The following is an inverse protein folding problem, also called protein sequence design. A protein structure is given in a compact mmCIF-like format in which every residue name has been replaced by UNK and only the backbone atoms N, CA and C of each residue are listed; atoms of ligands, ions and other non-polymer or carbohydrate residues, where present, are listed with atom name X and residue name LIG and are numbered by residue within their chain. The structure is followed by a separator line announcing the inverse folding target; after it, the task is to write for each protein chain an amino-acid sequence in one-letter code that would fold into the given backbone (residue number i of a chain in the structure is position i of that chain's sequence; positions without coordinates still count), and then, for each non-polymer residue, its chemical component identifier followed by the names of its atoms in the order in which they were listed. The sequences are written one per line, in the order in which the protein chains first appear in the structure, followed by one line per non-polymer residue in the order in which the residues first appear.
data_IF_764553091016
#
_entry.id   IF_764553091016
#
_cell.length_a   1.000
_cell.length_b   1.000
_cell.length_c   1.000
_cell.angle_alpha   90.00
_cell.angle_beta   90.00
_cell.angle_gamma   90.00
#
_symmetry.space_group_name_H-M   'P 1'
#
loop_
_entity.id
_entity.type
_entity.pdbx_description
1 polymer ?
#
# COMPACT_ATOMS: atom_id res chain seq x y z
N UNK A 1 18.64 7.17 -0.39
CA UNK A 1 17.78 5.99 -1.21
C UNK A 1 18.15 5.64 -2.65
N UNK A 2 18.09 4.59 -2.94
CA UNK A 2 17.82 4.25 -4.62
C UNK A 2 16.86 3.65 -5.10
N UNK A 3 16.67 4.34 -6.07
CA UNK A 3 15.51 3.87 -6.39
C UNK A 3 15.43 3.26 -7.96
N UNK A 4 14.47 2.28 -8.46
CA UNK A 4 14.47 1.23 -9.64
C UNK A 4 13.27 0.74 -9.68
N UNK A 5 12.57 1.35 -11.22
CA UNK A 5 11.75 0.88 -12.00
C UNK A 5 11.38 -0.95 -12.26
N UNK A 6 10.76 -1.34 -11.88
CA UNK A 6 10.86 -2.67 -12.07
C UNK A 6 9.50 -3.50 -12.31
N UNK A 7 9.14 -4.28 -13.28
CA UNK A 7 7.83 -4.70 -13.74
C UNK A 7 7.18 -5.94 -12.50
N UNK A 8 6.44 -5.86 -12.27
CA UNK A 8 5.84 -6.91 -11.01
C UNK A 8 6.03 -7.80 -11.19
N UNK A 9 6.41 -8.39 -12.52
CA UNK A 9 7.10 -10.01 -12.25
C UNK A 9 9.04 -10.18 -12.48
N UNK A 10 9.31 -8.85 -12.09
CA UNK A 10 10.71 -8.45 -11.60
C UNK A 10 11.23 -8.23 -10.23
N UNK A 11 10.47 -8.02 -9.56
CA UNK A 11 10.60 -7.76 -8.13
C UNK A 11 11.33 -7.98 -7.05
N UNK A 12 11.24 -9.34 -7.06
CA UNK A 12 12.31 -10.49 -6.58
C UNK A 12 11.66 -10.09 -5.30
N UNK A 13 12.51 -10.38 -4.24
CA UNK A 13 12.44 -10.51 -2.94
C UNK A 13 12.87 -9.03 -2.18
N UNK A 14 11.67 -8.33 -1.40
CA UNK A 14 11.51 -7.09 -0.78
C UNK A 14 11.48 -7.12 0.35
N UNK A 15 12.09 -6.23 0.70
CA UNK A 15 11.32 -5.98 2.90
C UNK A 15 9.88 -5.68 3.32
N UNK A 16 9.20 -4.38 2.13
CA UNK A 16 7.74 -3.99 2.19
C UNK A 16 7.48 -3.87 0.45
N UNK A 17 6.09 -3.58 0.45
CA UNK A 17 5.37 -3.73 -0.71
C UNK A 17 4.61 -2.41 -0.17
N UNK A 18 4.38 -1.13 -1.13
CA UNK A 18 3.43 0.14 -0.55
C UNK A 18 2.53 0.20 -1.68
N UNK A 19 0.71 -0.65 -1.32
CA UNK A 19 -0.26 -0.62 -2.17
C UNK A 19 -1.23 0.69 -1.69
N UNK A 20 -1.47 1.43 -3.14
CA UNK A 20 -2.34 2.31 -3.69
C UNK A 20 -3.86 1.06 -3.34
N UNK A 21 -4.72 1.69 -2.29
CA UNK A 21 -5.95 1.03 -1.99
C UNK A 21 -7.18 2.39 -2.45
N UNK A 22 -7.82 2.17 -3.34
CA UNK A 22 -9.04 2.78 -4.06
C UNK A 22 -10.20 2.37 -3.76
N UNK A 23 -11.22 3.17 -3.49
CA UNK A 23 -12.53 3.04 -2.95
C UNK A 23 -13.04 2.08 -3.58
N UNK A 24 -14.01 0.96 -3.30
CA UNK A 24 -14.74 0.23 -3.96
C UNK A 24 -14.09 -0.23 -5.54
N UNK A 25 -12.80 -0.79 -5.04
CA UNK A 25 -11.97 -1.66 -6.30
C UNK A 25 -11.55 -2.95 -5.41
N UNK A 26 -11.22 -3.73 -5.93
CA UNK A 26 -10.68 -4.62 -6.00
C UNK A 26 -8.91 -4.71 -5.77
N UNK A 27 -8.12 -5.49 -4.84
CA UNK A 27 -7.01 -5.60 -4.57
C UNK A 27 -6.56 -6.08 -5.92
N UNK A 28 -4.89 -5.40 -5.89
CA UNK A 28 -4.53 -5.46 -7.39
C UNK A 28 -4.05 -6.75 -7.39
N UNK A 29 -4.31 -7.44 -8.70
CA UNK A 29 -4.31 -8.94 -9.32
C UNK A 29 -3.18 -9.42 -9.00
N UNK A 30 -2.13 -9.02 -9.38
CA UNK A 30 -0.45 -8.97 -9.08
C UNK A 30 -0.23 -9.90 -7.56
N UNK A 31 -1.15 -9.53 -6.72
CA UNK A 31 -0.96 -9.84 -5.39
C UNK A 31 -0.66 -11.32 -5.20
N UNK A 32 -0.25 -11.87 -4.65
CA UNK A 32 -0.61 -13.40 -4.06
C UNK A 32 -2.22 -13.62 -3.72
N UNK A 33 -2.81 -14.73 -3.84
CA UNK A 33 -4.16 -14.98 -3.38
C UNK A 33 -4.85 -14.61 -1.56
N UNK A 34 -3.60 -15.47 -0.76
CA UNK A 34 -3.80 -15.01 0.32
C UNK A 34 -3.32 -13.62 1.07
N UNK A 35 -2.74 -12.68 0.25
CA UNK A 35 -2.39 -11.30 0.85
C UNK A 35 -3.68 -10.65 -0.22
N UNK A 36 -4.55 -10.83 -1.08
CA UNK A 36 -5.46 -10.26 -1.91
C UNK A 36 -6.52 -10.23 -0.45
N UNK A 37 -6.92 -11.90 -0.35
CA UNK A 37 -8.10 -11.61 0.64
C UNK A 37 -7.62 -11.11 1.95
N UNK A 38 -6.66 -10.66 2.35
CA UNK A 38 -5.95 -10.18 3.82
C UNK A 38 -6.22 -9.21 3.66
N UNK A 39 -6.37 -8.11 2.26
CA UNK A 39 -6.63 -7.14 2.33
C UNK A 39 -8.22 -6.74 1.71
N UNK A 40 -8.91 -7.51 1.17
CA UNK A 40 -10.05 -7.61 1.22
C UNK A 40 -10.84 -7.75 2.30
N UNK A 41 -10.28 -8.47 3.27
CA UNK A 41 -10.74 -8.30 5.13
C UNK A 41 -11.19 -6.84 5.84
N UNK A 42 -9.67 -6.35 5.00
CA UNK A 42 -9.37 -5.00 5.98
C UNK A 42 -10.45 -3.95 5.46
N UNK A 43 -10.53 -3.79 4.42
CA UNK A 43 -11.74 -2.80 3.48
C UNK A 43 -12.54 -3.24 4.14
N UNK A 44 -12.96 -4.30 4.87
CA UNK A 44 -14.29 -4.41 5.01
C UNK A 44 -14.75 -3.90 6.42
N UNK A 45 -13.73 -4.43 7.15
CA UNK A 45 -13.59 -4.38 8.84
C UNK A 45 -12.85 -3.19 9.06
N UNK A 46 -12.23 -2.46 8.32
CA UNK A 46 -11.34 -1.44 9.01
C UNK A 46 -11.93 -0.04 8.54
N UNK A 47 -12.47 0.64 9.01
CA UNK A 47 -12.90 2.22 8.50
C UNK A 47 -11.79 3.11 8.35
N UNK A 48 -11.96 3.33 7.18
CA UNK A 48 -11.11 4.72 6.72
C UNK A 48 -9.44 3.91 5.88
N UNK A 49 -9.61 2.79 5.49
CA UNK A 49 -8.69 1.86 4.89
C UNK A 49 -8.24 2.37 3.51
N UNK A 50 -9.34 3.13 3.05
CA UNK A 50 -9.64 3.91 1.28
C UNK A 50 -9.51 5.30 1.57
N UNK A 51 -9.62 5.76 3.18
CA UNK A 51 -9.68 7.31 3.09
C UNK A 51 -8.56 7.65 2.51
N UNK A 52 -8.25 8.79 2.14
CA UNK A 52 -6.81 9.36 1.60
C UNK A 52 -6.10 9.67 2.24
N UNK A 53 -5.03 9.24 2.11
CA UNK A 53 -3.88 8.59 2.42
C UNK A 53 -3.79 7.96 4.15
N UNK A 54 -4.81 7.37 4.26
CA UNK A 54 -5.02 6.79 5.29
C UNK A 54 -3.86 5.47 5.22
N UNK A 55 -3.26 5.06 6.32
CA UNK A 55 -2.41 4.17 6.75
C UNK A 55 -2.63 2.89 6.82
N UNK A 56 -2.42 1.77 6.79
CA UNK A 56 -2.82 0.50 7.49
C UNK A 56 -1.13 -0.61 6.97
N UNK A 57 -1.05 -1.38 7.57
CA UNK A 57 0.36 -2.00 7.36
C UNK A 57 -0.29 -3.36 8.19
N UNK A 58 -0.16 -4.24 6.86
CA UNK A 58 -0.58 -6.19 7.10
C UNK A 58 1.02 -6.46 7.26
N UNK A 59 1.40 -6.81 8.79
CA UNK A 59 2.77 -7.39 8.92
C UNK A 59 2.62 -8.66 8.29
N UNK A 60 3.90 -9.26 7.59
CA UNK A 60 4.28 -10.41 7.04
C UNK A 60 5.35 -10.00 6.31
N UNK A 61 6.17 -11.48 5.47
CA UNK A 61 7.17 -11.25 4.60
C UNK A 61 6.74 -11.37 3.47
N UNK A 62 6.83 -10.64 2.16
CA UNK A 62 7.04 -9.14 2.48
C UNK A 62 6.27 -8.14 3.45
N UNK A 63 6.41 -7.33 4.25
CA UNK A 63 5.49 -6.54 4.83
C UNK A 63 4.71 -5.76 3.54
N UNK A 64 3.06 -5.38 3.50
CA UNK A 64 2.40 -5.01 2.81
C UNK A 64 1.76 -3.60 3.77
N UNK A 65 2.21 -2.11 3.34
CA UNK A 65 1.53 -1.11 3.38
C UNK A 65 0.43 -0.64 3.10
N UNK A 66 -0.97 -0.87 2.89
CA UNK A 66 -1.27 -0.32 2.41
C UNK A 66 -1.94 1.24 2.51
N UNK A 67 -1.88 2.25 1.59
CA UNK A 67 -2.17 3.64 1.71
C UNK A 67 -3.41 4.23 0.53
N UNK A 68 -4.54 4.53 1.76
CA UNK A 68 -5.98 4.78 0.81
C UNK A 68 -5.68 5.90 -0.13
N UNK A 69 -6.25 5.75 -1.24
CA UNK A 69 -6.12 6.43 -2.73
C UNK A 69 -7.53 7.13 -2.87
N UNK A 70 -8.49 7.21 -2.23
CA UNK A 70 -9.42 7.79 -2.39
C UNK A 70 -10.35 7.16 -3.47
N UNK A 71 -11.29 7.72 -4.41
CA UNK A 71 -11.77 7.77 -5.37
C UNK A 71 -10.94 7.25 -6.70
N UNK A 72 -10.80 6.34 -7.47
CA UNK A 72 -10.28 6.71 -8.46
C UNK A 72 -10.36 7.49 -10.16
N UNK A 73 -11.48 7.93 -9.97
CA UNK A 73 -11.80 8.82 -10.76
C UNK A 73 -11.27 10.68 -11.00
N UNK A 74 -10.52 10.35 -9.22
CA UNK A 74 -9.57 12.26 -9.04
C UNK A 74 -8.42 11.57 -9.03
N UNK A 75 -7.69 10.83 -9.43
CA UNK A 75 -6.26 10.32 -9.58
C UNK A 75 -5.60 11.87 -10.15
N UNK A 76 -4.80 12.25 -9.67
CA UNK A 76 -4.07 13.14 -10.14
C UNK A 76 -2.57 13.45 -10.09
N UNK A 77 -1.62 14.06 -10.72
CA UNK A 77 -0.12 13.70 -10.36
C UNK A 77 0.41 14.58 -8.77
N UNK A 78 -0.88 15.00 -8.08
CA UNK A 78 -0.23 15.35 -6.36
C UNK A 78 -1.29 14.32 -5.77
N UNK A 79 -1.86 14.05 -6.31
CA UNK A 79 -2.60 12.89 -5.32
C UNK A 79 -1.51 11.20 -5.32
N UNK A 80 -1.29 11.10 -6.27
CA UNK A 80 0.21 10.16 -6.65
C UNK A 80 1.39 9.84 -6.18
N UNK A 81 1.69 11.63 -6.07
CA UNK A 81 3.04 11.87 -5.04
C UNK A 81 2.89 11.79 -3.18
N UNK A 82 1.35 12.32 -3.50
CA UNK A 82 1.02 12.42 -1.95
C UNK A 82 0.97 10.75 -1.26
N UNK A 83 0.33 9.82 -2.58
CA UNK A 83 -0.18 8.61 -1.72
C UNK A 83 1.55 7.76 -1.83
N UNK A 84 2.53 8.39 -2.45
CA UNK A 84 3.30 7.37 -2.23
C UNK A 84 4.57 8.25 -1.14
N UNK A 85 4.21 9.31 -1.08
CA UNK A 85 5.05 9.67 0.29
C UNK A 85 4.62 9.52 1.77
N UNK A 86 3.40 8.92 1.70
CA UNK A 86 2.14 8.69 2.66
C UNK A 86 2.87 7.32 3.06
N UNK A 87 3.21 6.14 1.88
CA UNK A 87 3.38 4.99 2.28
C UNK A 87 4.97 4.83 2.62
N UNK A 88 5.83 5.57 2.06
CA UNK A 88 7.41 6.14 2.31
C UNK A 88 7.51 6.52 4.04
N UNK A 89 7.16 7.70 4.18
CA UNK A 89 6.82 7.69 5.74
C UNK A 89 6.38 6.93 6.69
N UNK A 90 5.32 6.38 6.22
CA UNK A 90 4.91 4.81 7.05
C UNK A 90 5.98 3.99 7.05
N UNK A 91 6.47 3.28 6.12
CA UNK A 91 7.53 3.13 6.78
C UNK A 91 9.01 3.14 7.08
N UNK A 92 9.47 4.90 6.82
CA UNK A 92 10.19 4.92 8.16
C UNK A 92 9.97 5.58 9.19
N UNK A 93 8.96 5.48 9.55
CA UNK A 93 8.86 5.55 11.65
C UNK A 93 8.05 4.30 11.47
N UNK A 94 7.66 3.16 10.80
CA UNK A 94 7.71 1.89 11.43
C UNK A 94 9.64 1.28 12.08
N UNK A 95 10.15 2.19 11.10
CA UNK A 95 12.00 1.77 11.68
C UNK A 95 12.15 2.35 12.72
N UNK A 96 11.67 3.06 12.77
CA UNK A 96 12.07 4.21 14.34
C UNK A 96 11.61 3.72 15.67
N UNK A 97 10.88 2.60 14.76
CA UNK A 97 9.85 1.93 16.51
C UNK A 97 10.65 0.33 16.79
N UNK A 98 11.86 0.00 15.85
CA UNK A 98 12.59 -0.83 16.82
C UNK A 98 14.09 -0.30 17.34
N UNK A 99 13.49 -0.20 18.86
CA UNK A 99 14.88 0.36 19.66
C UNK A 99 14.23 -1.04 20.44
#
# INVERSE_FOLDING_TARGET
MKFRAVRPDKLGSVDAIVVPLFADTPPPSWLPRATRTAIARIQKQEHGTTRLYGVNTLHGDPRIVLVGAGKPGELDAERVRNIASAGIRALWRSSLRKV
#
